data_IF_543620323942
#
_entry.id   IF_543620323942
#
_cell.length_a   1.000
_cell.length_b   1.000
_cell.length_c   1.000
_cell.angle_alpha   90.00
_cell.angle_beta   90.00
_cell.angle_gamma   90.00
#
_symmetry.space_group_name_H-M   'P 1'
#
loop_
_entity.id
_entity.type
_entity.pdbx_description
1 polymer ?
#
# COMPACT_ATOMS: atom_id res chain seq x y z
N UNK A 1 -84.41 23.61 0.29
CA UNK A 1 -83.78 22.17 -0.34
C UNK A 1 -82.27 23.06 -0.38
N UNK A 2 -81.71 22.15 0.24
CA UNK A 2 -79.43 21.85 0.05
C UNK A 2 -79.20 21.76 -1.13
N UNK A 3 -78.82 22.34 -1.87
CA UNK A 3 -78.15 22.02 -3.39
C UNK A 3 -76.72 22.77 -2.73
N UNK A 4 -75.95 22.08 -1.81
CA UNK A 4 -74.56 22.79 -0.68
C UNK A 4 -73.74 22.65 -1.98
N UNK A 5 -73.63 22.10 -3.15
CA UNK A 5 -72.16 22.41 -3.77
C UNK A 5 -73.00 21.65 -5.27
N UNK A 6 -72.26 22.61 -6.21
CA UNK A 6 -72.33 22.27 -7.79
C UNK A 6 -71.42 21.47 -8.42
N UNK A 7 -71.83 20.63 -9.23
CA UNK A 7 -70.85 19.24 -9.78
C UNK A 7 -69.73 19.88 -10.20
N UNK A 8 -69.89 21.21 -10.71
CA UNK A 8 -67.86 21.58 -10.84
C UNK A 8 -67.71 21.83 -9.67
N UNK A 9 -68.15 22.20 -8.29
CA UNK A 9 -67.26 22.60 -7.30
C UNK A 9 -67.06 21.19 -6.85
N UNK A 10 -68.18 20.04 -6.83
CA UNK A 10 -66.93 19.16 -6.29
C UNK A 10 -66.36 18.17 -7.22
N UNK A 11 -66.07 18.48 -8.54
CA UNK A 11 -65.03 17.91 -9.22
C UNK A 11 -63.44 18.86 -9.03
N UNK A 12 -63.98 20.06 -9.11
CA UNK A 12 -62.93 21.04 -8.79
C UNK A 12 -61.97 20.57 -7.19
N UNK A 13 -62.76 20.52 -6.27
CA UNK A 13 -62.69 19.41 -4.94
C UNK A 13 -61.66 18.54 -5.01
N UNK A 14 -62.09 17.45 -5.74
CA UNK A 14 -61.74 16.72 -5.86
C UNK A 14 -60.17 16.13 -6.84
N UNK A 15 -59.98 17.30 -7.76
CA UNK A 15 -58.87 17.62 -8.01
C UNK A 15 -57.48 18.45 -7.59
N UNK A 16 -57.77 19.36 -7.13
CA UNK A 16 -57.39 19.84 -5.66
C UNK A 16 -57.02 19.05 -4.25
N UNK A 17 -57.97 18.15 -3.99
CA UNK A 17 -57.77 17.13 -3.08
C UNK A 17 -56.66 16.07 -3.50
N UNK A 18 -56.50 15.62 -4.47
CA UNK A 18 -55.55 14.49 -5.56
C UNK A 18 -54.38 15.68 -5.43
N UNK A 19 -54.38 17.10 -5.95
CA UNK A 19 -53.21 17.64 -6.27
C UNK A 19 -52.38 17.65 -4.67
N UNK A 20 -52.91 17.89 -4.00
CA UNK A 20 -52.67 18.24 -2.11
C UNK A 20 -51.99 16.95 -1.88
N UNK A 21 -52.40 16.11 -1.98
CA UNK A 21 -51.97 14.28 -1.66
C UNK A 21 -50.80 14.11 -2.64
N UNK A 22 -50.56 14.53 -3.91
CA UNK A 22 -49.21 13.95 -4.73
C UNK A 22 -48.41 15.31 -4.19
N UNK A 23 -48.68 16.49 -3.48
CA UNK A 23 -47.56 17.47 -3.02
C UNK A 23 -47.01 16.96 -1.79
N UNK A 24 -48.03 16.28 -0.80
CA UNK A 24 -47.72 15.61 0.86
C UNK A 24 -46.63 14.35 -0.03
N UNK A 25 -47.11 13.74 -0.59
CA UNK A 25 -45.96 12.82 -1.33
C UNK A 25 -44.72 13.11 -1.29
N UNK A 26 -44.72 14.31 -2.55
CA UNK A 26 -43.66 14.89 -3.04
C UNK A 26 -43.01 14.98 -1.82
N UNK A 27 -43.09 15.92 -0.85
CA UNK A 27 -42.46 15.98 0.72
C UNK A 27 -42.52 14.94 1.28
N UNK A 28 -43.08 13.93 1.85
CA UNK A 28 -42.72 13.10 2.21
C UNK A 28 -41.32 12.40 1.48
N UNK A 29 -41.19 12.28 0.54
CA UNK A 29 -40.14 11.48 -0.59
C UNK A 29 -38.91 12.39 -0.33
N UNK A 30 -38.87 13.91 -0.20
CA UNK A 30 -37.83 14.80 -0.33
C UNK A 30 -37.23 14.44 1.00
N UNK A 31 -38.35 14.47 2.08
CA UNK A 31 -38.03 14.24 3.69
C UNK A 31 -36.81 12.96 3.97
N UNK A 32 -37.49 12.25 3.23
CA UNK A 32 -36.58 11.01 3.64
C UNK A 32 -35.27 10.64 2.37
N UNK A 33 -35.34 11.51 1.64
CA UNK A 33 -33.90 11.60 0.60
C UNK A 33 -33.48 12.70 1.00
N UNK A 34 -34.14 13.67 2.10
CA UNK A 34 -32.77 14.68 2.54
C UNK A 34 -31.89 14.31 3.94
N UNK A 35 -32.52 13.22 4.57
CA UNK A 35 -32.25 12.49 5.45
C UNK A 35 -31.05 11.34 5.12
N UNK A 36 -31.17 10.65 4.31
CA UNK A 36 -30.49 10.22 3.46
C UNK A 36 -29.04 10.60 2.80
N UNK A 37 -29.23 11.32 2.68
CA UNK A 37 -28.41 12.24 2.25
C UNK A 37 -27.23 12.97 3.22
N UNK A 38 -27.88 13.70 4.07
CA UNK A 38 -27.24 13.80 5.64
C UNK A 38 -26.29 12.85 6.04
N UNK A 39 -26.84 11.90 5.94
CA UNK A 39 -26.06 10.33 6.61
C UNK A 39 -25.27 10.50 5.81
N UNK A 40 -25.30 10.37 4.57
CA UNK A 40 -24.06 9.47 3.49
C UNK A 40 -22.94 10.87 3.13
N UNK A 41 -23.65 12.47 3.39
CA UNK A 41 -22.50 13.29 3.37
C UNK A 41 -21.86 13.92 5.02
N UNK A 42 -22.69 12.89 5.97
CA UNK A 42 -21.59 12.88 7.05
C UNK A 42 -20.78 11.86 7.27
N UNK A 43 -21.03 10.83 6.30
CA UNK A 43 -20.25 9.61 6.43
C UNK A 43 -18.82 9.86 5.09
N UNK A 44 -18.68 10.93 4.35
CA UNK A 44 -17.97 11.32 3.61
C UNK A 44 -17.24 12.68 4.28
N UNK A 45 -17.55 13.23 5.14
CA UNK A 45 -17.03 14.35 6.03
C UNK A 45 -16.21 13.52 7.08
N UNK A 46 -16.90 12.36 7.42
CA UNK A 46 -15.66 11.90 8.59
C UNK A 46 -14.38 11.09 8.03
N UNK A 47 -14.83 11.14 6.43
CA UNK A 47 -13.12 10.58 5.68
C UNK A 47 -12.31 11.51 5.48
N UNK A 48 -13.06 13.10 5.14
CA UNK A 48 -12.17 14.50 4.54
C UNK A 48 -11.56 14.48 6.00
N UNK A 49 -12.34 14.86 7.37
CA UNK A 49 -11.75 15.42 8.02
C UNK A 49 -10.92 14.32 9.07
N UNK A 50 -11.12 13.32 8.56
CA UNK A 50 -9.34 12.50 9.65
C UNK A 50 -8.75 12.73 9.60
N UNK A 51 -7.83 12.54 10.81
CA UNK A 51 -6.14 13.39 10.78
C UNK A 51 -5.44 11.68 10.73
N UNK A 52 -4.71 11.79 9.65
CA UNK A 52 -4.01 10.70 9.98
C UNK A 52 -3.10 10.45 11.10
N UNK A 53 -2.85 9.00 11.74
CA UNK A 53 -1.63 8.76 12.89
C UNK A 53 -0.71 8.87 12.18
N UNK A 54 -0.58 8.74 11.08
CA UNK A 54 1.10 9.00 10.47
C UNK A 54 0.56 10.02 9.27
N UNK A 55 0.81 11.33 9.30
CA UNK A 55 1.20 12.36 8.08
C UNK A 55 2.58 11.52 7.22
N UNK A 56 2.22 11.50 6.10
CA UNK A 56 2.75 11.57 4.68
C UNK A 56 4.29 12.26 4.94
N UNK A 57 3.80 13.56 4.93
CA UNK A 57 4.59 14.62 4.45
C UNK A 57 5.29 15.46 5.77
N UNK A 58 4.48 15.47 6.50
CA UNK A 58 5.09 15.78 8.19
C UNK A 58 6.42 14.96 8.50
N UNK A 59 7.12 15.61 9.46
CA UNK A 59 8.68 15.03 10.19
C UNK A 59 9.68 15.93 9.12
N UNK A 60 11.02 15.39 9.41
CA UNK A 60 11.93 15.80 9.37
C UNK A 60 12.45 15.19 7.85
N UNK A 61 13.32 15.47 7.06
CA UNK A 61 14.21 15.12 6.25
C UNK A 61 15.32 13.79 6.68
N UNK A 62 15.27 13.45 5.83
CA UNK A 62 16.26 11.41 6.48
C UNK A 62 17.82 12.21 6.43
N UNK A 63 18.47 11.61 7.46
CA UNK A 63 19.94 11.87 7.88
C UNK A 63 20.85 11.86 6.32
N UNK A 64 21.62 13.22 6.39
CA UNK A 64 22.44 13.29 5.20
C UNK A 64 23.79 13.22 5.72
N UNK A 65 24.89 12.10 5.34
CA UNK A 65 24.51 10.76 4.56
C UNK A 65 23.83 10.17 4.97
N UNK A 66 22.82 9.54 4.42
CA UNK A 66 22.03 8.18 4.38
C UNK A 66 22.90 7.08 4.27
N UNK A 67 23.73 5.97 5.33
CA UNK A 67 24.08 5.02 5.31
C UNK A 67 23.36 4.08 5.76
N UNK A 68 22.46 3.84 6.56
CA UNK A 68 21.21 2.66 6.18
C UNK A 68 21.79 2.10 7.45
N UNK A 69 22.19 2.11 8.81
CA UNK A 69 21.98 1.57 9.99
C UNK A 69 20.77 2.02 10.24
N UNK A 70 20.41 0.30 10.80
CA UNK A 70 18.85 0.16 11.75
C UNK A 70 18.75 0.15 12.85
N UNK A 71 18.53 0.45 14.04
CA UNK A 71 18.27 -0.19 15.21
C UNK A 71 16.84 -0.17 16.20
N UNK A 72 16.84 -1.05 16.08
CA UNK A 72 15.09 -1.53 16.68
C UNK A 72 15.08 -2.08 18.36
N UNK A 73 14.85 -0.89 19.43
CA UNK A 73 15.44 -0.77 20.77
C UNK A 73 14.21 -0.77 21.53
N UNK A 74 14.22 -1.88 22.24
CA UNK A 74 12.99 -2.12 23.27
C UNK A 74 11.81 -2.77 22.54
N UNK A 75 10.94 -2.94 21.72
CA UNK A 75 10.13 -2.68 20.52
C UNK A 75 9.02 -3.66 20.93
N UNK A 76 7.79 -3.10 21.33
CA UNK A 76 6.64 -3.72 21.54
C UNK A 76 5.62 -3.69 20.63
N UNK A 77 4.95 -4.68 20.15
CA UNK A 77 3.30 -4.07 18.95
C UNK A 77 2.77 -4.36 19.70
N UNK A 78 1.61 -4.72 19.35
CA UNK A 78 0.13 -5.36 18.88
C UNK A 78 -0.44 -4.57 17.97
N UNK A 79 -1.07 -5.53 16.73
CA UNK A 79 -2.03 -4.67 15.62
C UNK A 79 -2.89 -4.07 16.33
N UNK A 80 -3.38 -2.86 15.74
CA UNK A 80 -4.59 -2.20 16.11
C UNK A 80 -5.96 -3.25 16.15
N UNK A 81 -5.92 -4.01 14.95
CA UNK A 81 -7.09 -5.08 14.67
C UNK A 81 -7.36 -6.09 16.02
N UNK A 82 -6.09 -6.22 16.63
CA UNK A 82 -6.23 -7.34 17.57
C UNK A 82 -5.08 -6.80 18.48
N UNK A 83 -5.44 -5.92 19.76
CA UNK A 83 -4.85 -4.95 20.23
C UNK A 83 -4.16 -5.68 21.79
N UNK A 84 -4.86 -6.66 21.89
CA UNK A 84 -4.86 -8.14 23.27
C UNK A 84 -3.63 -8.76 22.67
N UNK A 85 -3.60 -9.33 21.61
CA UNK A 85 -1.96 -10.58 21.38
C UNK A 85 -0.99 -9.32 20.52
N UNK A 86 -0.32 -9.30 21.67
CA UNK A 86 1.21 -9.14 21.58
C UNK A 86 1.80 -10.03 20.46
N UNK A 87 2.47 -8.87 19.12
CA UNK A 87 3.21 -9.39 18.30
C UNK A 87 5.11 -9.84 18.81
N UNK A 88 5.07 -8.25 19.50
CA UNK A 88 6.48 -8.19 19.72
C UNK A 88 6.55 -7.85 20.87
N UNK A 89 7.54 -8.61 22.01
CA UNK A 89 7.74 -8.03 23.07
C UNK A 89 9.58 -8.08 23.34
N UNK A 90 9.40 -6.77 23.25
CA UNK A 90 11.26 -6.15 24.01
C UNK A 90 11.92 -6.67 23.01
N UNK A 91 12.06 -6.39 21.67
CA UNK A 91 12.27 -6.40 20.60
C UNK A 91 14.03 -5.78 20.16
N UNK A 92 15.24 -6.34 20.39
CA UNK A 92 16.05 -5.53 20.07
C UNK A 92 16.72 -6.31 18.78
N UNK A 93 17.57 -5.26 17.81
CA UNK A 93 17.86 -5.58 16.56
C UNK A 93 18.67 -4.47 16.05
N UNK A 94 20.01 -4.71 15.99
CA UNK A 94 21.14 -4.11 15.36
C UNK A 94 21.17 -4.78 13.85
N UNK A 95 21.20 -3.45 12.52
CA UNK A 95 21.27 -4.14 11.72
C UNK A 95 22.76 -2.63 10.56
N UNK A 96 23.79 -3.17 10.77
CA UNK A 96 25.22 -2.19 10.26
C UNK A 96 24.72 -1.79 8.66
N UNK A 97 25.33 -0.48 8.44
CA UNK A 97 25.59 -0.30 7.04
C UNK A 97 25.93 -1.62 6.38
N UNK A 98 25.12 -1.99 5.00
CA UNK A 98 25.73 -2.90 4.26
C UNK A 98 25.88 -4.06 4.65
N UNK A 99 24.93 -4.70 5.77
CA UNK A 99 24.94 -6.00 6.36
C UNK A 99 23.44 -6.57 5.87
N UNK A 100 23.68 -7.69 5.79
CA UNK A 100 22.72 -8.92 5.52
C UNK A 100 21.96 -9.61 6.77
N UNK A 101 21.06 -9.41 6.81
CA UNK A 101 20.50 -9.99 8.59
C UNK A 101 19.12 -10.55 7.78
N UNK A 102 19.30 -12.03 8.45
CA UNK A 102 18.18 -12.81 8.01
C UNK A 102 17.48 -12.78 9.08
N UNK A 103 16.04 -12.82 9.80
CA UNK A 103 15.37 -12.84 10.54
C UNK A 103 14.70 -14.02 10.43
N UNK A 104 14.74 -15.29 11.13
CA UNK A 104 14.59 -16.57 11.50
C UNK A 104 13.48 -16.92 12.30
N UNK A 105 12.75 -17.44 12.07
CA UNK A 105 11.76 -18.15 13.16
C UNK A 105 10.23 -18.73 12.74
N UNK A 106 9.09 -19.14 13.45
CA UNK A 106 8.01 -20.23 13.43
C UNK A 106 7.52 -18.82 12.39
N UNK A 107 6.51 -19.60 11.94
CA UNK A 107 5.42 -19.27 11.44
C UNK A 107 4.52 -18.05 12.01
N UNK A 108 4.41 -16.99 11.96
CA UNK A 108 3.39 -15.88 13.03
C UNK A 108 4.33 -15.61 14.16
N UNK A 109 5.45 -15.68 14.08
CA UNK A 109 6.85 -14.83 14.98
C UNK A 109 6.63 -13.65 14.92
N UNK A 110 6.00 -12.92 14.18
CA UNK A 110 6.48 -11.77 13.75
C UNK A 110 7.77 -10.75 13.02
N UNK A 111 7.95 -11.92 12.13
CA UNK A 111 8.97 -11.30 11.62
C UNK A 111 8.75 -10.68 10.20
N UNK A 112 7.54 -10.43 9.31
CA UNK A 112 7.10 -9.55 8.84
C UNK A 112 6.64 -8.22 9.06
N UNK A 113 6.33 -8.23 10.89
CA UNK A 113 6.09 -7.10 11.23
C UNK A 113 6.85 -6.26 11.38
N UNK A 114 8.13 -6.87 12.16
CA UNK A 114 9.56 -5.48 11.83
C UNK A 114 9.50 -5.32 10.18
N UNK A 115 9.31 -5.62 9.22
CA UNK A 115 9.61 -4.87 7.66
C UNK A 115 7.99 -3.78 7.91
N UNK A 116 6.89 -4.56 8.39
CA UNK A 116 5.83 -3.36 8.43
C UNK A 116 6.18 -2.02 9.27
N UNK A 117 7.11 -2.44 10.30
CA UNK A 117 7.38 -1.13 11.42
C UNK A 117 8.53 -0.35 11.11
N UNK A 118 9.69 -0.54 10.42
CA UNK A 118 10.68 -0.27 9.43
C UNK A 118 10.25 0.66 8.40
N UNK A 119 9.42 0.44 7.79
CA UNK A 119 8.71 0.95 6.83
C UNK A 119 7.50 2.04 6.92
N UNK A 120 7.28 2.04 8.68
CA UNK A 120 6.27 2.88 9.51
C UNK A 120 5.07 2.66 8.79
N UNK A 121 4.62 1.61 8.56
CA UNK A 121 3.26 1.10 8.08
C UNK A 121 2.38 1.51 9.57
N UNK A 122 2.95 1.17 10.68
CA UNK A 122 2.43 1.22 11.88
C UNK A 122 3.56 1.66 12.92
N UNK A 123 2.99 2.22 14.00
CA UNK A 123 4.51 2.71 15.26
C UNK A 123 4.23 1.72 16.50
N UNK A 124 5.05 1.58 16.58
CA UNK A 124 5.67 0.83 17.96
C UNK A 124 4.71 1.48 19.00
N UNK A 125 4.44 0.04 19.77
CA UNK A 125 3.31 0.50 21.45
C UNK A 125 4.55 1.02 22.27
N UNK A 126 5.92 0.20 22.53
CA UNK A 126 6.78 1.01 23.18
C UNK A 126 8.37 0.71 22.27
N UNK A 127 9.22 1.32 22.93
CA UNK A 127 10.88 1.02 22.05
C UNK A 127 10.66 1.99 21.30
N UNK A 128 11.88 1.75 20.29
CA UNK A 128 12.05 3.37 19.16
C UNK A 128 12.57 2.24 18.03
N UNK A 129 12.10 2.70 16.96
CA UNK A 129 13.01 2.47 15.81
C UNK A 129 14.23 3.71 15.13
N UNK A 130 15.73 2.88 15.18
CA UNK A 130 16.30 3.98 14.18
C UNK A 130 16.69 4.24 13.16
N UNK A 131 17.12 4.94 12.30
CA UNK A 131 17.69 4.96 11.25
C UNK A 131 18.84 6.00 10.83
N UNK A 132 19.86 5.47 10.77
CA UNK A 132 20.93 6.37 11.19
C UNK A 132 21.08 7.11 12.34
N UNK A 133 20.80 7.01 13.27
CA UNK A 133 20.96 7.25 15.11
C UNK A 133 19.51 8.06 15.32
N UNK A 134 18.77 8.06 14.28
CA UNK A 134 17.59 9.59 14.39
C UNK A 134 16.03 8.66 14.31
N UNK A 135 15.09 8.90 15.53
CA UNK A 135 14.19 8.20 15.43
C UNK A 135 13.10 7.68 14.13
N UNK A 136 12.54 7.23 13.52
CA UNK A 136 11.99 6.78 12.31
C UNK A 136 10.24 7.57 12.10
N UNK A 137 9.79 7.83 13.52
CA UNK A 137 9.20 8.51 14.23
C UNK A 137 8.47 9.96 13.76
N UNK A 138 10.14 10.68 14.09
CA UNK A 138 10.61 12.24 13.65
C UNK A 138 10.24 12.52 12.34
N UNK A 139 10.74 11.48 11.09
CA UNK A 139 11.33 11.40 9.90
C UNK A 139 10.18 11.65 9.21
N UNK A 140 9.93 12.26 7.90
CA UNK A 140 8.81 12.09 6.84
C UNK A 140 8.60 10.51 6.79
N UNK A 141 7.84 10.20 6.38
CA UNK A 141 6.88 8.85 6.05
C UNK A 141 7.49 8.84 4.75
N UNK A 142 7.39 9.42 4.04
CA UNK A 142 7.47 9.62 2.53
C UNK A 142 9.37 9.72 2.34
N UNK A 143 9.88 10.11 3.03
CA UNK A 143 11.06 10.07 2.62
C UNK A 143 11.65 9.02 2.89
N UNK A 144 11.35 8.52 4.35
CA UNK A 144 11.52 7.18 5.03
C UNK A 144 11.35 5.98 3.64
N UNK A 145 10.27 5.87 3.30
CA UNK A 145 10.15 4.96 2.00
C UNK A 145 10.53 5.30 0.94
N UNK A 146 11.18 6.05 0.27
CA UNK A 146 12.02 6.20 -0.74
C UNK A 146 13.02 5.61 -0.56
N UNK A 147 13.91 5.43 0.44
CA UNK A 147 15.24 5.05 0.85
C UNK A 147 14.96 3.45 1.20
N UNK A 148 13.62 2.66 1.30
CA UNK A 148 13.29 1.40 1.10
C UNK A 148 12.86 1.07 0.32
N UNK A 149 13.15 -0.14 -0.32
CA UNK A 149 12.52 -1.01 -1.14
C UNK A 149 11.91 -2.58 -0.53
N UNK A 150 10.63 -2.72 -0.62
CA UNK A 150 10.13 -3.72 -0.11
C UNK A 150 10.33 -4.81 -1.14
N UNK A 151 10.28 -6.19 -1.18
CA UNK A 151 10.05 -7.67 -2.22
C UNK A 151 9.31 -8.09 -1.03
N UNK A 152 8.15 -8.23 -1.84
CA UNK A 152 6.95 -9.21 -0.87
C UNK A 152 7.22 -10.50 -1.23
N UNK A 153 6.75 -11.20 -0.77
CA UNK A 153 6.00 -13.07 -0.82
C UNK A 153 5.52 -12.69 -2.60
N UNK A 154 4.42 -12.32 -2.07
CA UNK A 154 3.18 -12.08 -3.30
C UNK A 154 3.66 -10.37 -3.44
N UNK A 155 4.46 -10.03 -4.90
CA UNK A 155 4.17 -8.88 -5.69
C UNK A 155 3.07 -8.30 -6.14
N UNK A 156 2.73 -7.16 -5.58
CA UNK A 156 1.52 -6.47 -6.55
C UNK A 156 1.57 -5.70 -7.30
N UNK A 157 1.07 -6.07 -8.94
CA UNK A 157 1.29 -5.10 -9.85
C UNK A 157 0.13 -4.34 -9.70
N UNK A 158 0.28 -2.91 -9.86
CA UNK A 158 -1.33 -1.83 -10.48
C UNK A 158 -1.77 -2.61 -12.14
N UNK A 159 -2.81 -2.05 -12.33
CA UNK A 159 -3.29 -2.27 -13.62
C UNK A 159 -2.83 -1.19 -14.61
N UNK A 160 -1.52 -2.10 -15.11
CA UNK A 160 -1.17 -0.68 -15.85
C UNK A 160 -0.27 -1.53 -16.40
N UNK A 161 0.93 -0.61 -17.37
CA UNK A 161 1.94 -1.30 -18.30
C UNK A 161 2.86 -1.48 -17.24
N UNK A 162 4.08 -3.00 -17.72
CA UNK A 162 4.99 -3.37 -17.42
C UNK A 162 5.83 -2.19 -16.86
N UNK A 163 6.03 -1.34 -17.82
CA UNK A 163 7.11 -0.29 -17.65
C UNK A 163 6.63 0.45 -16.71
N UNK A 164 5.01 1.00 -16.67
CA UNK A 164 4.43 1.92 -15.38
C UNK A 164 4.95 1.36 -14.44
N UNK A 165 4.55 0.01 -14.08
CA UNK A 165 5.13 -0.90 -12.90
C UNK A 165 6.67 -1.27 -11.96
N UNK A 166 6.97 -0.76 -13.16
CA UNK A 166 8.72 -0.67 -12.75
C UNK A 166 9.46 0.71 -12.07
N UNK A 167 8.90 1.58 -13.24
CA UNK A 167 8.59 3.05 -12.64
C UNK A 167 7.99 3.29 -11.76
N UNK A 168 6.90 3.25 -10.87
CA UNK A 168 6.58 3.36 -10.00
C UNK A 168 7.40 3.73 -8.65
N UNK A 169 8.91 2.85 -8.76
CA UNK A 169 9.90 3.51 -7.81
C UNK A 169 10.36 4.96 -7.63
N UNK A 170 10.62 5.20 -9.39
CA UNK A 170 11.28 6.43 -9.83
C UNK A 170 10.32 6.47 -11.12
N UNK A 171 9.70 7.33 -11.21
CA UNK A 171 8.73 7.64 -12.05
C UNK A 171 9.31 8.92 -13.46
N UNK A 172 10.33 9.70 -12.93
CA UNK A 172 11.46 10.15 -14.01
C UNK A 172 12.23 9.28 -14.68
N UNK A 173 12.19 7.98 -14.37
CA UNK A 173 13.52 6.79 -14.76
C UNK A 173 13.26 6.53 -15.84
N UNK A 174 14.55 6.41 -17.24
CA UNK A 174 14.25 6.72 -17.95
C UNK A 174 13.37 4.81 -19.13
N UNK A 175 13.77 4.65 -20.38
CA UNK A 175 13.69 3.47 -20.85
C UNK A 175 14.60 2.93 -20.67
N UNK A 176 15.55 3.50 -20.93
CA UNK A 176 16.71 2.50 -20.67
C UNK A 176 17.48 2.06 -19.07
N UNK A 177 16.64 3.07 -18.64
CA UNK A 177 17.15 2.33 -17.26
C UNK A 177 16.15 0.99 -17.09
N UNK A 178 15.01 1.33 -17.09
CA UNK A 178 13.76 0.22 -16.39
C UNK A 178 14.26 -0.82 -17.20
N UNK A 179 15.03 -0.95 -18.56
CA UNK A 179 15.47 -2.09 -19.42
C UNK A 179 16.69 -2.79 -18.51
N UNK A 180 17.46 -1.71 -18.33
CA UNK A 180 18.79 -2.32 -17.32
C UNK A 180 18.24 -2.76 -15.86
N UNK A 181 17.57 -2.27 -15.51
CA UNK A 181 16.80 -3.24 -14.13
C UNK A 181 16.07 -3.92 -14.75
N UNK A 182 15.56 -4.36 -15.68
CA UNK A 182 14.73 -5.65 -15.62
C UNK A 182 15.93 -7.10 -16.24
N UNK A 183 16.70 -6.65 -16.60
CA UNK A 183 17.65 -7.32 -17.32
C UNK A 183 18.21 -7.83 -15.86
N UNK A 184 18.82 -6.81 -15.04
CA UNK A 184 19.64 -7.59 -14.09
C UNK A 184 18.63 -8.27 -12.76
N UNK A 185 16.90 -7.98 -12.83
CA UNK A 185 16.05 -8.99 -12.19
C UNK A 185 16.52 -10.03 -12.83
N UNK A 186 16.86 -10.42 -13.79
CA UNK A 186 16.68 -11.86 -15.12
C UNK A 186 15.15 -11.61 -15.44
N UNK A 187 14.29 -10.25 -15.58
CA UNK A 187 12.71 -10.08 -16.27
C UNK A 187 12.80 -10.21 -17.96
N UNK A 188 14.17 -11.28 -18.30
CA UNK A 188 14.17 -11.00 -19.70
C UNK A 188 12.96 -11.44 -20.86
N UNK A 189 12.01 -12.01 -19.72
CA UNK A 189 11.13 -12.62 -20.56
C UNK A 189 9.74 -11.48 -21.03
N UNK A 190 9.88 -10.13 -20.77
CA UNK A 190 9.28 -8.54 -20.68
C UNK A 190 9.26 -8.73 -22.21
N UNK A 191 10.23 -8.78 -22.88
CA UNK A 191 10.60 -9.07 -24.56
C UNK A 191 10.38 -9.72 -25.31
N UNK A 192 9.85 -10.73 -24.53
CA UNK A 192 9.43 -12.05 -25.30
C UNK A 192 7.85 -11.75 -25.36
N UNK A 193 6.91 -10.49 -24.64
CA UNK A 193 5.96 -10.75 -24.74
C UNK A 193 5.34 -9.89 -26.04
N UNK A 194 4.23 -9.81 -26.80
CA UNK A 194 3.90 -8.98 -28.33
C UNK A 194 3.84 -7.49 -27.51
N UNK A 195 3.98 -6.99 -26.63
CA UNK A 195 3.65 -5.83 -26.55
C UNK A 195 4.97 -5.05 -25.65
N UNK A 196 5.82 -6.00 -25.26
CA UNK A 196 7.08 -5.64 -24.69
C UNK A 196 6.42 -4.80 -23.29
N UNK A 197 7.37 -3.97 -23.10
CA UNK A 197 7.29 -3.19 -21.69
C UNK A 197 5.90 -2.48 -21.34
N UNK A 198 5.22 -2.11 -22.82
CA UNK A 198 3.77 -1.39 -22.57
C UNK A 198 2.57 -2.54 -22.68
N UNK A 199 2.87 -4.27 -22.28
CA UNK A 199 2.17 -5.27 -22.09
C UNK A 199 1.58 -4.69 -20.38
N UNK A 200 0.16 -4.37 -20.44
CA UNK A 200 -0.45 -4.48 -19.48
C UNK A 200 -0.58 -5.71 -18.92
N UNK A 201 -0.58 -5.17 -17.51
CA UNK A 201 -0.52 -6.15 -16.41
C UNK A 201 -1.38 -6.13 -15.43
N UNK A 202 -1.80 -6.66 -14.54
CA UNK A 202 -2.51 -6.60 -12.93
C UNK A 202 -4.02 -7.40 -12.75
N UNK A 203 -4.86 -7.29 -12.58
CA UNK A 203 -6.11 -8.03 -12.79
C UNK A 203 -7.00 -7.80 -13.79
N UNK A 204 -6.79 -7.02 -14.63
CA UNK A 204 -7.38 -6.80 -15.77
C UNK A 204 -6.55 -6.85 -17.20
N UNK A 205 -4.96 -7.26 -16.95
CA UNK A 205 -4.37 -7.57 -18.05
C UNK A 205 -3.75 -8.52 -17.94
N UNK A 206 -3.26 -8.79 -18.69
CA UNK A 206 -2.13 -10.53 -18.69
C UNK A 206 -1.68 -10.89 -17.33
N UNK A 207 -2.15 -11.99 -17.52
CA UNK A 207 -1.37 -12.88 -15.51
C UNK A 207 -0.40 -13.33 -15.87
N UNK A 208 0.82 -12.46 -15.24
CA UNK A 208 2.30 -12.81 -14.71
C UNK A 208 2.27 -14.28 -13.96
N UNK A 209 3.19 -15.01 -14.07
CA UNK A 209 3.20 -16.33 -12.85
C UNK A 209 4.19 -15.91 -11.25
N UNK A 210 4.06 -16.10 -10.56
CA UNK A 210 4.79 -16.07 -9.23
C UNK A 210 5.92 -15.67 -9.62
N UNK A 211 6.74 -16.01 -10.62
CA UNK A 211 8.38 -15.50 -10.30
C UNK A 211 8.22 -14.67 -11.31
N UNK A 212 7.58 -14.49 -12.66
CA UNK A 212 7.66 -13.30 -13.39
C UNK A 212 7.08 -11.61 -12.88
N UNK A 213 6.27 -12.03 -11.96
CA UNK A 213 5.59 -10.94 -10.81
C UNK A 213 6.72 -10.10 -9.84
N UNK A 214 7.19 -11.84 -9.29
CA UNK A 214 8.81 -11.07 -8.51
C UNK A 214 9.64 -10.52 -8.97
N UNK A 215 10.34 -11.21 -10.07
CA UNK A 215 11.47 -10.89 -11.17
C UNK A 215 10.70 -9.09 -11.67
N UNK A 216 9.58 -8.77 -11.88
CA UNK A 216 9.13 -7.46 -12.02
C UNK A 216 9.38 -6.48 -10.78
N UNK A 217 9.02 -7.13 -9.58
CA UNK A 217 8.92 -6.38 -8.14
C UNK A 217 10.68 -6.26 -8.28
N UNK A 218 11.31 -6.99 -7.96
CA UNK A 218 12.93 -6.69 -7.84
C UNK A 218 13.65 -5.62 -9.14
N UNK A 219 13.16 -5.84 -10.09
CA UNK A 219 13.08 -4.15 -11.38
C UNK A 219 13.09 -3.19 -10.26
N UNK A 220 11.72 -3.43 -9.93
CA UNK A 220 11.17 -1.91 -9.43
C UNK A 220 11.87 -1.53 -8.27
N UNK A 221 12.23 -2.08 -7.14
CA UNK A 221 13.36 -1.86 -6.39
C UNK A 221 14.80 -1.61 -7.03
N UNK A 222 15.73 -1.94 -7.97
CA UNK A 222 16.64 -1.27 -8.77
C UNK A 222 16.63 -0.40 -9.00
N UNK A 223 15.55 -0.37 -9.92
CA UNK A 223 15.16 1.49 -10.12
C UNK A 223 14.80 2.18 -8.94
N UNK A 224 14.82 2.19 -7.82
CA UNK A 224 14.13 2.80 -7.08
C UNK A 224 15.66 3.32 -6.41
N UNK A 225 16.40 2.58 -6.23
CA UNK A 225 18.07 2.58 -6.08
C UNK A 225 17.95 2.46 -4.41
N UNK A 226 17.16 1.91 -3.34
CA UNK A 226 16.95 2.17 -2.20
C UNK A 226 18.30 1.68 -1.03
N UNK A 227 18.47 2.22 0.00
CA UNK A 227 19.41 2.52 0.93
C UNK A 227 19.50 1.09 1.34
N UNK A 228 17.97 0.61 2.00
CA UNK A 228 17.69 -0.30 2.71
C UNK A 228 16.63 -1.47 1.84
N UNK A 229 16.94 -3.12 1.84
CA UNK A 229 15.70 -3.47 1.37
C UNK A 229 15.39 -4.52 2.30
N UNK A 230 14.13 -4.81 1.60
CA UNK A 230 13.66 -5.21 2.82
C UNK A 230 12.93 -6.95 2.29
N UNK A 231 12.98 -8.04 2.33
CA UNK A 231 12.62 -9.21 1.59
C UNK A 231 11.90 -10.01 2.52
N UNK A 232 10.71 -10.34 2.06
CA UNK A 232 9.62 -10.97 3.00
C UNK A 232 9.42 -12.24 2.03
N UNK A 233 9.75 -13.58 2.03
CA UNK A 233 9.47 -14.80 1.83
C UNK A 233 9.71 -15.18 0.82
N UNK A 234 10.55 -14.37 -0.14
CA UNK A 234 10.32 -13.96 -1.54
C UNK A 234 11.12 -15.13 -2.23
N UNK A 235 10.83 -16.34 -2.03
CA UNK A 235 11.36 -17.66 -3.01
C UNK A 235 9.92 -18.78 -2.21
N UNK A 236 9.49 -18.36 -1.65
CA UNK A 236 8.66 -19.61 -0.62
C UNK A 236 7.23 -20.38 -1.54
N UNK A 237 7.24 -20.23 -2.61
CA UNK A 237 6.11 -20.73 -3.66
C UNK A 237 6.24 -20.49 -5.40
N UNK A 238 7.86 -20.72 -5.51
CA UNK A 238 8.33 -21.11 -6.40
C UNK A 238 8.54 -22.59 -7.42
N UNK A 239 8.54 -22.70 -8.64
CA UNK A 239 9.11 -23.93 -9.15
C UNK A 239 10.63 -23.67 -9.07
N UNK A 240 11.59 -24.90 -8.99
CA UNK A 240 12.81 -24.68 -9.05
C UNK A 240 13.72 -24.07 -9.98
N UNK A 241 13.15 -24.13 -11.33
CA UNK A 241 13.74 -22.73 -12.46
C UNK A 241 13.37 -21.16 -12.05
N UNK A 242 12.13 -21.35 -11.96
CA UNK A 242 11.94 -19.84 -11.51
C UNK A 242 12.88 -18.88 -9.96
N UNK A 243 12.56 -19.75 -9.16
CA UNK A 243 13.18 -20.08 -7.73
C UNK A 243 14.59 -19.08 -7.92
N UNK A 244 15.15 -20.37 -8.79
CA UNK A 244 16.69 -19.52 -9.36
C UNK A 244 17.12 -18.20 -10.03
N UNK A 245 16.27 -18.08 -10.70
CA UNK A 245 16.22 -16.97 -11.54
C UNK A 245 15.69 -15.79 -10.38
N UNK A 246 15.16 -15.79 -9.52
CA UNK A 246 14.54 -14.88 -8.54
C UNK A 246 15.95 -14.37 -7.69
N UNK A 247 16.65 -15.68 -7.02
CA UNK A 247 17.40 -16.05 -6.04
C UNK A 247 19.10 -14.80 -6.71
N UNK A 248 19.20 -15.21 -8.00
CA UNK A 248 20.41 -14.32 -8.79
C UNK A 248 19.85 -12.93 -8.64
N UNK A 249 18.44 -12.46 -9.38
CA UNK A 249 18.30 -11.14 -9.28
C UNK A 249 18.21 -10.87 -7.52
N UNK A 250 17.87 -11.52 -6.61
CA UNK A 250 17.82 -10.73 -5.05
C UNK A 250 19.74 -10.25 -4.82
N UNK A 251 20.36 -11.95 -4.95
CA UNK A 251 21.78 -11.33 -4.95
C UNK A 251 22.30 -10.24 -5.91
N UNK A 252 22.10 -9.66 -6.53
CA UNK A 252 22.05 -8.29 -7.56
C UNK A 252 22.08 -7.13 -6.80
N UNK A 253 20.66 -7.39 -6.44
CA UNK A 253 20.08 -5.62 -5.43
C UNK A 253 20.45 -5.95 -4.29
N UNK A 254 20.86 -7.17 -3.68
CA UNK A 254 21.30 -7.11 -1.91
C UNK A 254 22.58 -6.34 -2.24
N UNK A 255 23.39 -6.67 -3.77
CA UNK A 255 24.80 -5.54 -3.19
C UNK A 255 24.97 -4.17 -2.35
N UNK A 256 25.67 -3.90 -1.77
CA UNK A 256 26.17 -2.62 -1.48
C UNK A 256 24.96 -1.97 -0.46
N UNK A 257 23.75 -2.62 0.08
CA UNK A 257 22.34 -2.19 0.31
C UNK A 257 22.49 -2.56 1.47
N UNK A 258 21.67 -2.34 2.84
CA UNK A 258 21.20 -2.88 3.96
C UNK A 258 20.34 -3.67 4.07
N UNK A 259 20.66 -4.90 4.08
CA UNK A 259 18.98 -6.19 3.93
C UNK A 259 18.52 -6.79 5.00
N UNK A 260 17.43 -6.92 4.82
CA UNK A 260 16.59 -7.63 6.05
C UNK A 260 16.06 -8.76 5.06
N UNK A 261 16.22 -9.98 5.70
CA UNK A 261 15.83 -11.14 4.86
C UNK A 261 14.75 -11.79 5.48
N UNK A 262 13.54 -11.96 6.03
CA UNK A 262 12.24 -13.29 6.01
C UNK A 262 12.22 -14.21 6.00
N UNK A 263 12.92 -14.84 6.59
CA UNK A 263 12.98 -16.61 6.19
C UNK A 263 12.18 -17.48 7.13
#
# INVERSE_FOLDING_TARGET
>A
GRERMSGGALASFAVYSATVGLGFSGLSQLYGETLKSLTSAQRVLDIIERQPLVDQRAGAELPSPLRGHLEIKGVHFAYPTRPDTPVLNGVDIEIRQGQVVALAGASGCGKSTVCHLVTRLYEPSQGAILLDGVNISSLSAHALRAAIAVVSQEPVLFDASILANIRYARPDATLQQVQNAAREANASFIEQLPDGYDTAVGERGIQLSGGQKQRVAIARAIVGDPRILLLDEATSALDSESEKLVQAALETVMAERTVVVVA
#
